data_IF_243500203313
#
_entry.id   IF_243500203313
#
_cell.length_a   1.000
_cell.length_b   1.000
_cell.length_c   1.000
_cell.angle_alpha   90.00
_cell.angle_beta   90.00
_cell.angle_gamma   90.00
#
_symmetry.space_group_name_H-M   'P 1'
#
loop_
_entity.id
_entity.type
_entity.pdbx_description
1 polymer ?
#
# COMPACT_ATOMS: atom_id res chain seq x y z
N UNK A 1 -0.96 12.60 29.06
CA UNK A 1 -0.66 11.35 28.27
C UNK A 1 -0.46 11.51 26.93
N UNK A 2 0.74 11.39 26.92
CA UNK A 2 2.17 12.11 25.48
C UNK A 2 1.28 10.90 24.53
N UNK A 3 0.66 11.20 23.87
CA UNK A 3 0.43 10.43 22.28
C UNK A 3 1.21 10.79 21.47
N UNK A 4 2.61 10.11 21.15
CA UNK A 4 3.64 10.74 20.30
C UNK A 4 3.49 10.14 18.74
N UNK A 5 4.17 10.89 17.82
CA UNK A 5 4.22 10.99 16.25
C UNK A 5 4.55 9.53 16.19
N UNK A 6 5.65 8.69 16.95
CA UNK A 6 5.96 7.80 16.10
C UNK A 6 5.25 6.32 16.45
N UNK A 7 4.29 6.64 17.08
CA UNK A 7 3.08 4.95 16.70
C UNK A 7 2.93 5.04 14.90
N UNK A 8 2.43 5.94 14.39
CA UNK A 8 1.82 6.28 13.31
C UNK A 8 3.00 6.08 11.88
N UNK A 9 3.91 6.81 11.81
CA UNK A 9 5.22 6.76 11.23
C UNK A 9 5.73 5.00 11.12
N UNK A 10 5.49 4.36 12.07
CA UNK A 10 5.50 2.90 12.52
C UNK A 10 4.85 1.62 11.65
N UNK A 11 3.00 2.20 11.53
CA UNK A 11 2.47 1.69 11.34
C UNK A 11 2.36 1.88 9.73
N UNK A 12 2.65 3.19 9.22
CA UNK A 12 3.05 3.45 7.50
C UNK A 12 3.63 2.87 7.05
N UNK A 13 5.34 2.55 8.00
CA UNK A 13 6.03 1.65 6.92
C UNK A 13 5.32 0.02 7.19
N UNK A 14 4.88 0.05 8.32
CA UNK A 14 4.57 -1.49 8.14
C UNK A 14 3.65 -2.07 7.34
N UNK A 15 2.53 -1.10 6.56
CA UNK A 15 2.02 -1.06 5.71
C UNK A 15 2.83 -1.01 4.15
N UNK A 16 3.85 0.13 3.77
CA UNK A 16 4.60 0.24 2.84
C UNK A 16 5.70 -1.36 2.47
N UNK A 17 6.11 -1.60 3.62
CA UNK A 17 6.49 -2.64 3.34
C UNK A 17 5.86 -4.33 3.24
N UNK A 18 4.83 -4.11 4.28
CA UNK A 18 3.50 -5.29 3.72
C UNK A 18 3.33 -5.40 2.33
N UNK A 19 2.36 -4.15 1.80
CA UNK A 19 2.44 -3.68 0.14
C UNK A 19 3.46 -4.15 -0.92
N UNK A 20 4.95 -3.84 -0.65
CA UNK A 20 5.92 -4.47 -1.43
C UNK A 20 5.53 -5.59 -0.97
N UNK A 21 5.69 -6.41 0.37
CA UNK A 21 5.64 -7.75 0.17
C UNK A 21 5.06 -8.76 -0.62
N UNK A 22 3.79 -7.87 -0.47
CA UNK A 22 2.00 -8.43 -1.24
C UNK A 22 2.80 -8.51 -2.81
N UNK A 23 2.91 -7.43 -3.19
CA UNK A 23 3.47 -7.10 -5.07
C UNK A 23 4.44 -7.94 -5.18
N UNK A 24 5.16 -8.51 -4.55
CA UNK A 24 6.51 -8.88 -5.20
C UNK A 24 5.94 -10.55 -4.78
N UNK A 25 5.20 -11.24 -4.14
CA UNK A 25 4.77 -12.31 -3.89
C UNK A 25 3.88 -12.89 -4.96
N UNK A 26 2.90 -12.07 -5.09
CA UNK A 26 2.30 -12.04 -6.88
C UNK A 26 3.35 -11.87 -7.51
N UNK A 27 3.94 -11.00 -7.97
CA UNK A 27 4.75 -11.39 -8.88
C UNK A 27 5.30 -12.84 -9.42
N UNK A 28 5.74 -13.15 -8.20
CA UNK A 28 6.60 -14.69 -7.88
C UNK A 28 5.81 -15.95 -7.73
N UNK A 29 4.43 -16.02 -7.81
CA UNK A 29 3.66 -16.65 -7.95
C UNK A 29 3.41 -17.01 -6.63
N UNK A 30 3.84 -16.57 -5.72
CA UNK A 30 3.68 -16.96 -4.06
C UNK A 30 2.65 -16.66 -3.56
N UNK A 31 1.18 -17.26 -3.34
CA UNK A 31 -0.62 -17.02 -3.05
C UNK A 31 -0.17 -16.86 -2.13
N UNK A 32 0.70 -18.31 -1.41
CA UNK A 32 -0.05 -18.21 0.46
C UNK A 32 1.34 -16.71 1.27
N UNK A 33 2.04 -16.33 0.48
CA UNK A 33 2.83 -15.40 1.16
C UNK A 33 2.08 -13.88 0.92
N UNK A 34 1.95 -13.95 -0.72
CA UNK A 34 0.65 -12.70 -0.67
C UNK A 34 -0.34 -12.44 0.13
N UNK A 35 -1.05 -13.39 0.55
CA UNK A 35 -2.26 -13.69 1.15
C UNK A 35 -1.48 -13.31 2.49
N UNK A 36 -0.51 -13.51 3.21
CA UNK A 36 0.02 -13.15 4.72
C UNK A 36 0.26 -11.80 4.46
N UNK A 37 1.11 -11.65 3.54
CA UNK A 37 1.04 -10.20 3.72
C UNK A 37 -0.11 -8.50 3.66
N UNK A 38 -0.60 -9.15 2.58
CA UNK A 38 -1.65 -8.92 2.22
C UNK A 38 -2.68 -8.86 3.55
N UNK A 39 -2.57 -9.36 3.82
CA UNK A 39 -3.67 -9.24 5.73
C UNK A 39 -2.61 -8.85 6.71
N UNK A 40 -1.31 -8.78 6.96
CA UNK A 40 -0.47 -7.98 7.80
C UNK A 40 -0.90 -6.44 7.01
N UNK A 41 -0.85 -6.08 6.39
CA UNK A 41 -0.81 -4.81 5.75
C UNK A 41 -2.68 -4.23 5.85
N UNK A 42 -3.25 -5.18 5.51
CA UNK A 42 -4.90 -4.52 6.27
C UNK A 42 -5.23 -4.84 7.77
N UNK A 43 -4.31 -5.50 8.46
CA UNK A 43 -4.04 -5.06 9.96
C UNK A 43 -3.62 -3.56 10.73
N UNK A 44 -2.59 -3.60 9.92
CA UNK A 44 -2.23 -2.38 10.38
C UNK A 44 -2.98 -1.41 9.57
N UNK A 45 -3.04 -1.19 8.06
CA UNK A 45 -4.09 -0.11 8.05
C UNK A 45 -5.43 0.09 8.72
N UNK A 46 -5.86 -0.96 9.67
CA UNK A 46 -7.15 -0.62 10.18
C UNK A 46 -6.72 -0.24 11.30
N UNK A 47 -5.75 -0.33 12.26
CA UNK A 47 -4.88 0.30 13.00
C UNK A 47 -4.99 2.00 12.51
N UNK A 48 -3.91 2.39 11.74
CA UNK A 48 -4.01 3.39 11.37
C UNK A 48 -5.11 4.56 10.86
N UNK A 49 -5.94 3.83 10.57
CA UNK A 49 -7.37 4.47 10.10
C UNK A 49 -8.20 4.97 11.89
N UNK A 50 -7.88 4.03 12.28
CA UNK A 50 -8.69 4.15 13.67
C UNK A 50 -7.86 5.66 14.65
N UNK A 51 -6.73 6.03 13.72
CA UNK A 51 -6.37 7.14 14.64
C UNK A 51 -6.19 8.38 13.60
N UNK A 52 -6.66 8.50 12.60
CA UNK A 52 -7.18 9.47 11.67
C UNK A 52 -8.47 9.90 11.91
N UNK A 53 -9.05 11.62 11.85
CA UNK A 53 -10.00 11.72 11.89
C UNK A 53 -11.17 11.24 10.66
N UNK A 54 -10.20 11.05 9.18
CA UNK A 54 -10.70 10.83 8.13
C UNK A 54 -11.47 9.30 8.44
N UNK A 55 -12.75 9.31 7.63
CA UNK A 55 -13.39 7.78 8.10
C UNK A 55 -13.22 7.55 6.38
N UNK A 56 -12.57 6.59 6.30
CA UNK A 56 -12.53 5.95 4.83
C UNK A 56 -13.97 5.20 4.54
N UNK A 57 -14.57 4.89 3.30
CA UNK A 57 -15.19 4.95 2.59
C UNK A 57 -15.99 3.21 3.27
N UNK A 58 -17.08 3.26 3.65
CA UNK A 58 -17.64 1.33 4.06
C UNK A 58 -17.45 0.08 3.27
N UNK A 59 -17.44 0.46 2.46
CA UNK A 59 -16.81 -0.83 0.99
C UNK A 59 -15.43 -1.24 1.72
N UNK A 60 -14.77 -0.23 1.73
CA UNK A 60 -13.08 -0.62 1.79
C UNK A 60 -12.86 -0.72 3.35
N UNK A 61 -13.28 -0.12 4.10
CA UNK A 61 -13.82 -0.73 5.76
C UNK A 61 -13.98 -2.28 5.54
N UNK A 62 -14.87 -2.33 5.02
CA UNK A 62 -15.38 -3.73 4.66
C UNK A 62 -14.70 -5.18 4.20
N UNK A 63 -13.54 -4.86 2.79
CA UNK A 63 -12.38 -5.36 2.47
C UNK A 63 -11.20 -5.41 3.18
N UNK A 64 -10.92 -4.33 3.78
CA UNK A 64 -9.89 -4.25 5.08
C UNK A 64 -10.35 -5.04 6.01
N UNK A 65 -11.40 -5.39 6.66
CA UNK A 65 -11.77 -6.46 7.93
C UNK A 65 -12.21 -7.96 7.30
N UNK A 66 -12.72 -8.23 6.07
CA UNK A 66 -12.94 -9.55 5.14
C UNK A 66 -11.18 -9.97 4.80
N UNK A 67 -10.06 -9.13 4.84
CA UNK A 67 -8.80 -9.62 4.75
C UNK A 67 -8.44 -9.76 5.67
N UNK A 68 -8.29 -9.35 6.73
CA UNK A 68 -7.62 -9.19 8.11
C UNK A 68 -7.70 -10.12 8.27
N UNK A 69 -8.59 -10.99 8.48
CA UNK A 69 -9.64 -12.13 9.36
C UNK A 69 -10.07 -13.22 8.70
N UNK A 70 -9.64 -13.04 7.42
CA UNK A 70 -9.66 -14.14 6.13
C UNK A 70 -8.73 -15.46 6.70
N UNK A 71 -8.95 -16.36 6.80
CA UNK A 71 -8.14 -17.90 7.39
C UNK A 71 -7.51 -18.49 5.89
N UNK A 72 -6.78 -18.98 5.72
CA UNK A 72 -5.94 -19.81 4.80
C UNK A 72 -6.98 -21.11 4.05
N UNK A 73 -7.77 -21.61 5.05
CA UNK A 73 -8.73 -22.78 5.06
C UNK A 73 -10.25 -22.56 4.43
N UNK A 74 -10.12 -20.85 4.61
CA UNK A 74 -11.42 -20.58 3.66
C UNK A 74 -11.27 -20.53 2.48
N UNK A 75 -10.37 -20.12 1.26
CA UNK A 75 -9.75 -19.98 0.10
C UNK A 75 -8.78 -21.31 -0.12
N UNK A 76 -9.17 -22.29 0.55
CA UNK A 76 -8.44 -23.43 0.18
C UNK A 76 -9.04 -23.91 -1.25
N UNK A 77 -8.13 -24.40 -2.14
CA UNK A 77 -8.96 -25.10 -3.27
C UNK A 77 -9.14 -24.10 -4.18
N UNK A 78 -9.52 -22.79 -4.42
CA UNK A 78 -9.83 -21.46 -4.71
C UNK A 78 -8.96 -20.48 -5.04
N UNK A 79 -7.83 -20.70 -6.44
CA UNK A 79 -6.74 -19.69 -5.76
C UNK A 79 -7.12 -18.49 -7.09
N UNK A 80 -8.02 -18.34 -7.54
CA UNK A 80 -8.79 -17.42 -8.36
C UNK A 80 -9.46 -16.64 -7.57
N UNK A 81 -9.83 -16.72 -6.42
CA UNK A 81 -10.69 -16.00 -5.27
C UNK A 81 -9.79 -15.29 -4.53
N UNK A 82 -8.59 -16.01 -4.23
CA UNK A 82 -7.75 -15.84 -3.35
C UNK A 82 -6.65 -14.27 -4.37
N UNK A 83 -6.29 -14.95 -5.31
CA UNK A 83 -5.42 -13.73 -6.26
C UNK A 83 -6.64 -12.15 -6.23
N UNK A 84 -7.85 -12.45 -6.45
CA UNK A 84 -8.60 -11.39 -6.76
C UNK A 84 -8.81 -10.76 -5.51
N UNK A 85 -8.99 -11.48 -4.08
CA UNK A 85 -9.15 -10.69 -2.87
C UNK A 85 -7.47 -9.69 -2.52
N UNK A 86 -6.43 -10.86 -2.55
CA UNK A 86 -4.96 -10.06 -2.78
C UNK A 86 -4.77 -8.54 -3.36
N UNK A 87 -5.39 -8.74 -4.58
CA UNK A 87 -4.77 -7.39 -5.68
C UNK A 87 -5.97 -6.28 -5.14
N UNK A 88 -7.22 -6.80 -4.87
CA UNK A 88 -8.01 -6.11 -4.55
C UNK A 88 -8.00 -5.13 -3.13
N UNK A 89 -7.15 -5.96 -2.61
CA UNK A 89 -6.66 -5.47 -1.14
C UNK A 89 -5.09 -4.28 -1.34
N UNK A 90 -4.65 -5.02 -2.19
CA UNK A 90 -3.34 -4.11 -2.69
C UNK A 90 -3.85 -2.86 -3.49
N UNK A 91 -4.38 -2.56 -4.25
CA UNK A 91 -5.23 -1.66 -5.08
C UNK A 91 -5.40 -0.42 -3.74
N UNK A 92 -6.51 -1.17 -3.17
CA UNK A 92 -6.92 -0.32 -1.84
C UNK A 92 -5.84 0.24 -1.03
N UNK A 93 -4.98 -0.60 -0.80
CA UNK A 93 -3.80 -0.27 0.27
C UNK A 93 -2.78 0.91 -0.31
N UNK A 94 -2.24 0.65 -1.30
CA UNK A 94 -1.56 1.79 -2.62
C UNK A 94 -2.40 3.23 -2.62
N UNK A 95 -3.68 3.07 -3.03
CA UNK A 95 -4.82 4.17 -2.79
C UNK A 95 -4.74 4.87 -1.28
N UNK A 96 -5.09 4.47 -0.71
CA UNK A 96 -5.07 4.70 0.83
C UNK A 96 -3.76 5.44 2.04
N UNK A 97 -2.75 4.44 1.16
CA UNK A 97 -1.20 4.80 1.82
C UNK A 97 -0.39 4.99 0.65
N UNK A 98 -0.52 5.99 -0.09
CA UNK A 98 0.84 5.75 -1.16
C UNK A 98 2.24 6.03 -1.01
N UNK A 99 2.97 4.94 -1.49
CA UNK A 99 4.34 5.04 -1.60
C UNK A 99 4.91 6.15 -1.66
N UNK A 100 6.46 6.44 -0.81
CA UNK A 100 6.89 7.98 -0.99
C UNK A 100 7.49 8.67 -1.83
N UNK A 101 7.39 7.20 -3.26
CA UNK A 101 8.17 7.75 -4.32
C UNK A 101 6.73 8.24 -5.15
N UNK A 102 5.97 7.98 -5.11
CA UNK A 102 4.04 8.51 -5.30
C UNK A 102 3.74 9.87 -4.88
N UNK A 103 4.83 10.20 -3.79
CA UNK A 103 3.71 11.48 -2.84
C UNK A 103 5.29 12.48 -3.70
N UNK A 104 6.39 11.93 -4.04
CA UNK A 104 7.35 12.92 -4.35
C UNK A 104 7.18 13.37 -6.23
N UNK A 105 6.72 12.60 -7.06
CA UNK A 105 5.98 13.70 -8.21
C UNK A 105 4.81 14.61 -8.34
N UNK A 106 4.66 15.14 -7.02
CA UNK A 106 3.74 16.38 -7.43
C UNK A 106 4.07 17.78 -6.48
N UNK A 107 5.55 17.58 -5.95
CA UNK A 107 6.27 19.04 -5.51
C UNK A 107 7.80 19.24 -6.08
N UNK A 108 6.89 20.22 -7.18
CA UNK A 108 8.02 21.61 -8.34
C UNK A 108 9.00 20.52 -8.65
N UNK A 109 8.44 19.77 -10.32
CA UNK A 109 9.69 20.09 -11.41
C UNK A 109 9.79 21.54 -11.41
N UNK A 110 10.89 22.72 -10.99
CA UNK A 110 11.48 23.73 -11.32
C UNK A 110 11.39 23.11 -12.95
N UNK A 111 11.69 24.66 -13.48
CA UNK A 111 11.86 24.73 -14.52
C UNK A 111 12.94 23.79 -14.83
N UNK A 112 12.92 22.32 -16.29
CA UNK A 112 14.31 22.21 -16.39
C UNK A 112 15.06 23.28 -17.05
N UNK A 113 16.47 23.64 -16.49
CA UNK A 113 17.31 24.53 -17.10
C UNK A 113 17.27 24.36 -18.63
N UNK A 114 16.81 24.99 -19.78
CA UNK A 114 17.22 25.29 -21.14
C UNK A 114 18.75 24.22 -22.08
N UNK A 115 18.26 23.95 -22.84
CA UNK A 115 19.85 23.50 -22.88
C UNK A 115 20.45 24.71 -23.73
N UNK A 116 21.58 24.21 -23.09
CA UNK A 116 22.88 25.61 -23.77
C UNK A 116 22.74 25.47 -24.80
N UNK A 117 22.22 26.64 -25.70
CA UNK A 117 23.05 26.45 -27.23
C UNK A 117 23.64 26.75 -27.37
N UNK A 118 24.54 25.32 -28.39
CA UNK A 118 25.82 25.72 -28.77
C UNK A 118 26.33 26.67 -29.88
N UNK A 119 26.92 27.96 -29.23
CA UNK A 119 27.07 28.77 -30.00
C UNK A 119 27.96 27.93 -31.07
N UNK A 120 27.81 27.89 -32.69
CA UNK A 120 28.48 28.00 -33.55
C UNK A 120 30.09 29.14 -33.58
N UNK A 121 31.01 28.50 -33.45
CA UNK A 121 32.34 29.18 -33.72
C UNK A 121 32.42 29.70 -35.19
N UNK A 122 33.12 30.91 -35.39
CA UNK A 122 33.72 31.16 -36.40
C UNK A 122 35.16 31.67 -36.40
#
# INVERSE_FOLDING_TARGET
>A
MDNGPFHQDSLQDRIIEAVAVTRFALDSQAPRLALAAAREAARAALLALGQVASRPARRDLALLREVATVTPHRLAGRPGDREALVGATLDLLERLFPPPDLQQGGKAVGPLPAPLAASPSA
#
